data_IF_429541239300
#
_entry.id   IF_429541239300
#
_cell.length_a   1.000
_cell.length_b   1.000
_cell.length_c   1.000
_cell.angle_alpha   90.00
_cell.angle_beta   90.00
_cell.angle_gamma   90.00
#
_symmetry.space_group_name_H-M   'P 1'
#
loop_
_entity.id
_entity.type
_entity.pdbx_description
1 polymer ?
#
# COMPACT_ATOMS: atom_id res chain seq x y z
N UNK A 1 10.03 -10.10 -9.21
CA UNK A 1 9.89 -9.02 -8.78
C UNK A 1 11.05 -8.39 -9.86
N UNK A 2 11.03 -7.16 -10.35
CA UNK A 2 11.58 -6.25 -10.86
C UNK A 2 13.16 -6.02 -10.70
N UNK A 3 14.47 -6.35 -10.84
CA UNK A 3 15.24 -6.09 -10.35
C UNK A 3 16.12 -4.48 -9.58
N UNK A 4 15.56 -3.83 -10.44
CA UNK A 4 15.32 -2.24 -9.88
C UNK A 4 14.81 -1.64 -8.78
N UNK A 5 13.29 -2.51 -8.66
CA UNK A 5 12.52 -2.46 -6.95
C UNK A 5 13.19 -3.08 -5.98
N UNK A 6 13.68 -4.53 -6.37
CA UNK A 6 14.70 -5.12 -5.60
C UNK A 6 15.63 -4.54 -5.01
N UNK A 7 16.64 -3.76 -5.70
CA UNK A 7 17.69 -2.93 -5.22
C UNK A 7 17.17 -2.09 -4.66
N UNK A 8 15.99 -1.20 -4.73
CA UNK A 8 15.81 -0.16 -3.72
C UNK A 8 14.82 -0.85 -2.44
N UNK A 9 14.69 -2.07 -2.45
CA UNK A 9 14.35 -2.76 -1.37
C UNK A 9 15.30 -3.08 -0.61
N UNK A 10 16.38 -3.59 -0.87
CA UNK A 10 17.26 -3.86 0.14
C UNK A 10 17.84 -2.73 0.57
N UNK A 11 18.29 -1.28 -0.07
CA UNK A 11 18.37 -0.12 0.41
C UNK A 11 17.43 0.34 1.55
N UNK A 12 16.53 0.07 1.56
CA UNK A 12 15.08 0.18 2.45
C UNK A 12 15.35 -0.27 3.39
N UNK A 13 15.52 -1.18 3.54
CA UNK A 13 15.79 -2.35 4.67
C UNK A 13 16.53 -1.75 6.04
N UNK A 14 17.28 -0.80 5.76
CA UNK A 14 17.90 0.19 6.70
C UNK A 14 17.26 1.04 7.42
N UNK A 15 16.17 1.28 6.98
CA UNK A 15 14.87 2.45 7.65
C UNK A 15 13.81 1.20 8.23
N UNK A 16 13.66 0.08 7.99
CA UNK A 16 13.11 -0.74 8.64
C UNK A 16 11.61 -0.95 7.64
N UNK A 17 10.69 -0.78 8.42
CA UNK A 17 8.94 -1.20 8.18
C UNK A 17 8.45 -0.42 6.88
N UNK A 18 8.65 0.98 7.51
CA UNK A 18 7.99 1.80 6.53
C UNK A 18 9.22 2.87 5.66
N UNK A 19 10.20 2.59 5.66
CA UNK A 19 10.99 2.44 4.76
C UNK A 19 10.57 1.56 3.48
N UNK A 20 10.72 0.49 3.23
CA UNK A 20 9.87 -0.78 2.69
C UNK A 20 8.84 -0.30 1.96
N UNK A 21 7.72 0.28 2.80
CA UNK A 21 6.63 0.00 2.78
C UNK A 21 6.75 1.43 1.42
N UNK A 22 7.33 2.49 1.87
CA UNK A 22 7.17 3.64 1.22
C UNK A 22 7.89 3.59 -0.32
N UNK A 23 8.88 2.42 -0.36
CA UNK A 23 9.40 2.10 -1.35
C UNK A 23 8.72 1.19 -2.50
N UNK A 24 7.51 0.77 -1.80
CA UNK A 24 6.45 -0.32 -2.34
C UNK A 24 5.39 0.85 -2.95
N UNK A 25 4.96 1.83 -2.48
CA UNK A 25 4.13 2.95 -2.59
C UNK A 25 4.62 3.82 -3.94
N UNK A 26 5.62 4.05 -3.88
CA UNK A 26 6.37 5.13 -4.56
C UNK A 26 6.94 4.49 -5.94
N UNK A 27 7.04 3.04 -5.90
CA UNK A 27 6.98 2.07 -7.01
C UNK A 27 5.49 2.23 -7.77
N UNK A 28 4.47 2.05 -6.89
CA UNK A 28 2.83 1.75 -7.55
C UNK A 28 2.36 2.69 -7.76
N UNK A 29 2.26 3.69 -7.20
CA UNK A 29 1.41 5.54 -7.15
C UNK A 29 2.38 6.63 -7.83
N UNK A 30 1.54 7.18 -8.35
CA UNK A 30 2.09 8.53 -9.30
C UNK A 30 1.72 9.34 -7.99
N UNK A 31 2.95 10.54 -8.16
CA UNK A 31 3.31 11.69 -7.48
C UNK A 31 2.29 12.54 -7.75
N UNK A 32 1.49 13.66 -7.19
CA UNK A 32 1.02 14.55 -8.16
C UNK A 32 0.84 15.72 -6.73
N UNK A 33 1.92 16.93 -7.01
CA UNK A 33 1.78 17.65 -5.92
C UNK A 33 0.67 18.70 -6.13
N UNK A 34 -0.30 18.76 -6.83
CA UNK A 34 -1.61 19.35 -6.26
C UNK A 34 -2.55 18.39 -6.61
N UNK A 35 -3.59 19.15 -5.81
CA UNK A 35 -4.65 18.43 -5.29
C UNK A 35 -5.44 18.07 -7.08
N UNK A 36 -6.13 16.98 -6.31
CA UNK A 36 -7.16 16.47 -7.89
C UNK A 36 -8.26 16.00 -7.95
N UNK A 37 -9.22 15.66 -8.23
CA UNK A 37 -9.96 14.52 -8.18
C UNK A 37 -9.69 13.42 -8.94
N UNK A 38 -10.03 12.23 -7.91
CA UNK A 38 -9.36 10.79 -8.98
C UNK A 38 -10.48 9.95 -9.59
N UNK A 39 -10.39 9.04 -10.11
CA UNK A 39 -11.30 8.48 -10.85
C UNK A 39 -12.90 8.70 -10.20
N UNK A 40 -12.46 8.23 -9.05
CA UNK A 40 -13.98 8.09 -8.29
C UNK A 40 -14.45 9.72 -7.70
N UNK A 41 -14.13 10.84 -8.19
CA UNK A 41 -14.45 11.59 -7.78
C UNK A 41 -13.42 12.38 -6.59
N UNK A 42 -12.85 11.40 -5.62
CA UNK A 42 -12.20 11.85 -4.28
C UNK A 42 -11.55 12.77 -4.68
N UNK A 43 -11.29 13.82 -3.70
CA UNK A 43 -9.72 14.84 -3.60
C UNK A 43 -8.85 14.13 -3.07
N UNK A 44 -7.62 14.26 -4.03
CA UNK A 44 -6.46 13.62 -3.55
C UNK A 44 -5.37 14.18 -3.96
N UNK A 45 -4.18 14.18 -3.15
CA UNK A 45 -3.08 14.60 -3.39
C UNK A 45 -1.59 14.01 -3.51
N UNK A 46 -0.19 14.18 -3.47
CA UNK A 46 0.49 13.51 -3.25
C UNK A 46 0.78 11.93 -4.24
N UNK A 47 0.92 10.94 -3.16
CA UNK A 47 0.89 9.33 -3.37
C UNK A 47 -0.37 8.63 -3.53
N UNK A 48 -1.26 9.65 -3.75
CA UNK A 48 -3.11 9.29 -3.06
C UNK A 48 -3.35 9.73 -1.67
N UNK A 49 -3.21 10.09 -1.35
CA UNK A 49 -3.65 10.78 -0.19
C UNK A 49 -5.17 11.43 -0.24
N UNK A 50 -5.46 11.05 0.69
CA UNK A 50 -7.04 11.72 0.67
C UNK A 50 -7.37 11.74 1.92
N UNK A 51 -7.82 13.18 1.97
CA UNK A 51 -8.32 13.27 3.67
C UNK A 51 -9.17 14.96 3.65
N UNK A 52 -9.55 15.47 4.90
CA UNK A 52 -10.28 17.19 4.88
C UNK A 52 -9.39 17.50 5.33
N UNK A 53 -8.13 17.48 5.37
CA UNK A 53 -6.75 18.00 5.71
C UNK A 53 -5.93 18.47 4.72
N UNK A 54 -6.39 18.07 3.27
CA UNK A 54 -6.60 18.39 1.71
C UNK A 54 -6.33 19.71 1.64
N UNK A 55 -5.31 20.73 1.42
CA UNK A 55 -5.62 22.21 1.57
C UNK A 55 -5.75 22.36 -0.30
N UNK A 56 -7.06 22.74 -0.79
CA UNK A 56 -7.31 23.03 -2.27
C UNK A 56 -6.31 23.99 -2.97
N UNK A 57 -6.07 23.80 -3.77
CA UNK A 57 -4.59 24.61 -4.57
C UNK A 57 -3.74 24.92 -4.36
N UNK A 58 -3.34 24.43 -2.59
CA UNK A 58 -2.01 24.24 -2.28
C UNK A 58 -0.98 23.57 -3.36
N UNK A 59 0.22 23.68 -3.71
CA UNK A 59 0.89 23.00 -4.46
C UNK A 59 2.07 22.56 -3.13
N UNK A 60 1.84 21.02 -2.57
CA UNK A 60 2.28 20.56 -1.77
C UNK A 60 4.13 20.44 -2.23
N UNK A 61 5.11 20.59 -1.29
CA UNK A 61 6.35 20.24 -1.47
C UNK A 61 6.46 18.34 -1.65
N UNK A 62 7.74 18.19 -1.57
CA UNK A 62 8.42 16.79 -1.59
C UNK A 62 8.41 16.31 -0.38
N UNK A 63 8.80 17.00 0.64
CA UNK A 63 8.80 16.68 2.05
C UNK A 63 7.45 16.66 3.08
N UNK A 64 6.14 17.50 2.49
CA UNK A 64 4.98 17.87 3.40
C UNK A 64 4.49 16.24 2.25
N UNK A 65 4.49 15.76 1.02
CA UNK A 65 4.05 14.67 0.41
C UNK A 65 4.65 13.52 0.94
N UNK A 66 5.76 13.55 1.69
CA UNK A 66 6.20 12.49 2.26
C UNK A 66 5.95 12.33 3.51
N UNK A 67 5.73 13.29 4.34
CA UNK A 67 5.12 13.46 5.56
C UNK A 67 3.05 12.86 5.64
N UNK A 68 3.13 13.11 4.61
CA UNK A 68 1.92 12.50 4.41
C UNK A 68 1.33 11.03 4.28
N UNK A 69 2.78 10.37 3.23
CA UNK A 69 2.74 8.80 3.16
C UNK A 69 3.46 8.21 4.19
N UNK A 70 3.79 8.81 5.03
CA UNK A 70 4.42 7.92 6.54
C UNK A 70 3.21 7.94 7.11
N UNK A 71 2.45 9.25 7.54
CA UNK A 71 1.38 9.00 7.83
C UNK A 71 0.20 8.28 7.93
N UNK A 72 -0.03 8.23 6.48
CA UNK A 72 -0.75 6.76 5.65
C UNK A 72 -0.48 5.74 6.12
N UNK A 73 0.94 5.21 5.69
CA UNK A 73 1.18 3.92 5.81
C UNK A 73 1.52 3.71 7.80
N UNK A 74 1.59 4.84 8.35
CA UNK A 74 1.33 3.90 9.58
C UNK A 74 -0.02 3.72 10.02
N UNK A 75 -0.89 4.60 9.79
CA UNK A 75 -2.66 4.44 9.40
C UNK A 75 -2.84 2.75 9.01
N UNK A 76 -2.20 2.30 7.93
CA UNK A 76 -2.22 1.06 7.38
C UNK A 76 -1.17 0.00 7.74
N UNK A 77 -0.21 0.28 8.46
CA UNK A 77 0.13 -0.55 9.78
C UNK A 77 -0.55 -1.13 10.79
N UNK A 78 -0.93 -0.18 11.18
CA UNK A 78 -1.95 0.02 12.45
C UNK A 78 -3.53 -1.03 12.14
N UNK A 79 -3.82 -0.60 10.82
CA UNK A 79 -4.43 -2.00 10.41
C UNK A 79 -4.12 -3.63 10.44
N UNK A 80 -2.69 -3.34 9.77
CA UNK A 80 -2.32 -4.75 9.99
C UNK A 80 -2.03 -5.45 11.63
N UNK A 81 -1.18 -4.61 11.96
CA UNK A 81 -1.31 -4.67 13.81
C UNK A 81 -2.88 -5.41 14.35
N UNK A 82 -3.45 -4.84 14.05
CA UNK A 82 -4.86 -4.90 14.88
C UNK A 82 -5.79 -6.43 14.30
N UNK A 83 -4.99 -6.68 13.08
CA UNK A 83 -5.84 -8.23 12.43
C UNK A 83 -4.92 -9.46 12.35
N UNK A 84 -3.55 -8.92 12.35
CA UNK A 84 -2.90 -9.85 12.19
C UNK A 84 -2.51 -10.46 12.88
N UNK A 85 -2.61 -12.23 13.33
CA UNK A 85 -2.34 -12.69 14.81
C UNK A 85 -1.20 -13.42 14.88
N UNK A 86 -0.34 -13.71 13.81
CA UNK A 86 0.41 -14.31 13.50
C UNK A 86 1.88 -13.44 12.99
N UNK A 87 3.09 -14.25 13.89
CA UNK A 87 4.12 -13.32 13.61
C UNK A 87 4.72 -12.65 12.32
N UNK A 88 4.75 -11.58 11.88
CA UNK A 88 5.30 -11.24 10.38
C UNK A 88 7.30 -10.92 10.88
N UNK A 89 7.33 -10.87 9.56
CA UNK A 89 8.72 -10.23 9.31
C UNK A 89 8.57 -8.98 9.03
N UNK A 90 9.46 -8.04 8.70
CA UNK A 90 9.38 -6.52 8.55
C UNK A 90 8.92 -6.62 6.85
N UNK A 91 9.35 -6.76 6.53
CA UNK A 91 8.93 -7.51 4.99
C UNK A 91 7.77 -7.77 4.51
N UNK A 92 7.21 -8.86 4.94
CA UNK A 92 5.52 -9.29 5.02
C UNK A 92 5.01 -8.21 5.52
N UNK A 93 5.33 -7.56 6.65
CA UNK A 93 4.37 -6.74 7.35
C UNK A 93 4.30 -5.30 6.52
N UNK A 94 5.57 -4.81 5.64
CA UNK A 94 5.57 -4.13 4.95
C UNK A 94 4.79 -3.78 3.49
N UNK A 95 4.65 -5.19 3.12
CA UNK A 95 3.76 -5.64 1.96
C UNK A 95 2.65 -5.76 2.45
N UNK A 96 2.02 -5.82 3.19
CA UNK A 96 0.57 -6.55 4.23
C UNK A 96 -0.10 -4.67 4.30
N UNK A 97 0.81 -3.45 4.75
CA UNK A 97 0.54 -2.00 4.45
C UNK A 97 0.79 -1.41 3.52
N UNK A 98 1.74 -2.20 2.39
CA UNK A 98 0.85 -1.44 1.02
C UNK A 98 -0.30 -1.93 0.08
N UNK A 99 -0.26 -3.19 0.79
CA UNK A 99 -1.75 -3.75 0.00
C UNK A 99 -2.98 -2.95 0.45
N UNK A 100 -2.81 -2.82 2.24
CA UNK A 100 -3.75 -2.33 3.11
C UNK A 100 -4.39 -0.80 1.90
N UNK A 101 -3.53 0.01 2.14
CA UNK A 101 -3.05 1.15 1.68
C UNK A 101 -3.74 1.06 0.11
N UNK A 102 -3.30 -0.02 -1.05
CA UNK A 102 -4.14 0.40 -1.86
C UNK A 102 -5.56 -0.53 -1.71
N UNK A 103 -6.26 -1.40 -0.76
CA UNK A 103 -7.42 -1.83 -1.16
C UNK A 103 -8.24 -1.12 -0.30
N UNK A 104 -7.63 -0.53 1.10
CA UNK A 104 -8.39 -0.09 2.01
C UNK A 104 -8.43 -1.04 3.10
N UNK A 105 -8.95 -0.45 4.34
CA UNK A 105 -8.89 -1.23 6.06
C UNK A 105 -10.18 -2.38 5.39
N UNK A 106 -11.80 -1.89 5.10
CA UNK A 106 -12.66 -2.47 5.23
C UNK A 106 -12.23 -3.96 4.10
N UNK A 107 -11.86 -3.70 2.95
CA UNK A 107 -11.57 -5.11 1.96
C UNK A 107 -10.22 -6.36 2.24
N UNK A 108 -9.28 -5.52 3.37
CA UNK A 108 -8.44 -5.99 4.34
C UNK A 108 -8.73 -7.26 5.00
N UNK A 109 -9.79 -6.53 5.88
CA UNK A 109 -10.54 -6.74 7.33
C UNK A 109 -11.20 -7.86 7.14
N UNK A 110 -11.98 -8.18 5.78
CA UNK A 110 -12.77 -9.21 5.45
C UNK A 110 -12.49 -10.06 4.33
N UNK A 111 -11.21 -10.11 4.32
CA UNK A 111 -10.64 -10.83 2.89
C UNK A 111 -9.94 -12.28 3.38
N UNK A 112 -10.23 -12.95 2.45
CA UNK A 112 -9.96 -14.34 2.29
C UNK A 112 -8.41 -14.90 2.76
N UNK A 113 -7.74 -13.69 2.53
CA UNK A 113 -5.97 -13.19 2.25
C UNK A 113 -6.09 -13.45 3.81
N UNK A 114 -6.40 -12.65 4.75
CA UNK A 114 -6.36 -12.15 6.36
C UNK A 114 -6.49 -13.39 6.52
N UNK A 115 -7.86 -14.49 6.60
CA UNK A 115 -8.41 -15.83 7.11
C UNK A 115 -7.48 -16.33 7.15
N UNK A 116 -7.03 -17.14 5.97
CA UNK A 116 -5.28 -17.58 5.89
C UNK A 116 -4.50 -17.53 6.28
N UNK A 117 -4.13 -16.09 6.72
CA UNK A 117 -2.74 -15.68 7.08
C UNK A 117 -2.37 -15.94 8.96
N UNK A 118 -3.60 -15.78 8.90
CA UNK A 118 -4.43 -15.99 10.41
C UNK A 118 -4.62 -17.79 11.19
N UNK A 119 -4.94 -18.34 9.84
CA UNK A 119 -4.52 -19.50 10.12
C UNK A 119 -2.99 -20.16 10.18
N UNK A 120 -2.23 -19.59 9.84
CA UNK A 120 -1.02 -20.05 9.58
C UNK A 120 -0.34 -20.37 8.08
N UNK A 121 -1.56 -20.57 7.20
CA UNK A 121 -1.88 -20.50 5.79
C UNK A 121 -0.97 -19.41 4.73
N UNK A 122 0.37 -18.72 5.14
CA UNK A 122 1.09 -18.14 4.60
C UNK A 122 1.31 -18.37 2.69
N UNK A 123 1.47 -19.41 2.32
CA UNK A 123 1.30 -19.52 0.88
C UNK A 123 0.14 -19.38 0.25
N UNK A 124 -1.03 -19.77 1.20
CA UNK A 124 -2.32 -19.60 0.43
C UNK A 124 -3.14 -18.26 0.58
N UNK A 125 -2.63 -17.33 1.40
CA UNK A 125 -2.16 -15.88 2.41
C UNK A 125 -1.56 -15.42 0.76
N UNK A 126 -0.70 -15.48 0.40
CA UNK A 126 0.43 -15.00 -0.85
C UNK A 126 -0.78 -15.32 -1.84
N UNK A 127 -1.27 -16.95 -2.40
CA UNK A 127 -2.16 -16.47 -3.19
C UNK A 127 -3.27 -16.23 -3.29
N UNK A 128 -4.17 -15.60 -2.44
CA UNK A 128 -5.11 -14.78 -2.93
C UNK A 128 -4.85 -13.12 -2.68
N UNK A 129 -3.54 -12.51 -2.08
CA UNK A 129 -3.33 -11.68 -2.82
C UNK A 129 -3.26 -11.35 -4.05
N UNK A 130 -2.96 -12.32 -4.83
CA UNK A 130 -2.59 -12.22 -6.40
C UNK A 130 -4.16 -11.89 -7.06
N UNK A 131 -5.35 -12.35 -5.93
CA UNK A 131 -6.64 -12.12 -6.52
C UNK A 131 -7.30 -11.46 -6.99
N UNK A 132 -6.46 -10.32 -5.90
CA UNK A 132 -6.84 -8.47 -6.17
C UNK A 132 -6.43 -7.93 -7.08
N UNK A 133 -6.70 -8.28 -8.20
CA UNK A 133 -6.01 -7.60 -9.57
C UNK A 133 -7.46 -7.19 -10.77
N UNK A 134 -8.54 -7.18 -10.11
CA UNK A 134 -9.59 -6.95 -11.19
C UNK A 134 -10.34 -5.29 -10.88
N UNK A 135 -10.56 -4.20 -11.91
CA UNK A 135 -11.23 -3.11 -11.80
C UNK A 135 -11.91 -3.21 -12.70
N UNK A 136 -13.73 -2.93 -12.26
CA UNK A 136 -14.48 -3.04 -13.35
C UNK A 136 -14.89 -4.34 -13.67
N UNK A 137 -14.51 -5.06 -12.82
CA UNK A 137 -14.22 -6.75 -13.43
C UNK A 137 -13.41 -7.50 -14.36
N UNK A 138 -12.74 -6.34 -15.20
CA UNK A 138 -11.53 -6.92 -16.01
C UNK A 138 -10.40 -6.52 -15.30
N UNK A 139 -9.70 -7.37 -15.43
CA UNK A 139 -7.94 -7.76 -14.89
C UNK A 139 -7.00 -6.15 -15.04
N UNK A 140 -6.66 -5.86 -14.12
CA UNK A 140 -5.52 -4.90 -14.63
C UNK A 140 -4.40 -5.52 -14.46
N UNK A 141 -3.20 -5.02 -15.64
CA UNK A 141 -1.94 -5.35 -15.94
C UNK A 141 -1.07 -4.46 -14.40
N UNK A 142 -1.40 -3.63 -14.29
CA UNK A 142 -0.65 -2.66 -13.28
C UNK A 142 -1.32 -3.37 -11.91
N UNK A 143 -2.46 -3.78 -11.29
CA UNK A 143 -2.32 -4.17 -10.76
C UNK A 143 -1.96 -5.60 -10.18
N UNK A 144 -1.55 -6.69 -11.24
CA UNK A 144 -1.18 -7.97 -11.67
C UNK A 144 0.35 -7.27 -11.17
N UNK A 145 1.11 -6.89 -11.75
CA UNK A 145 2.44 -6.39 -11.14
C UNK A 145 2.53 -5.80 -9.90
N UNK A 146 1.81 -5.33 -9.28
CA UNK A 146 1.76 -5.16 -7.70
C UNK A 146 1.64 -6.45 -6.64
N UNK A 147 0.60 -7.11 -7.16
CA UNK A 147 0.87 -8.45 -6.40
C UNK A 147 1.71 -9.51 -6.74
N UNK A 148 2.48 -9.47 -7.70
CA UNK A 148 4.15 -9.93 -8.14
C UNK A 148 5.05 -8.90 -7.32
N UNK A 149 5.37 -8.14 -7.17
CA UNK A 149 6.28 -7.57 -6.79
C UNK A 149 7.13 -7.64 -5.29
#
# INVERSE_FOLDING_TARGET
MNPELRNRLIKGTAGGVIALATVLIQWHESVHYTPYRDSGGVLSVCYGHTGSDIVPGKRYTVAECQALLDSDLKAAMSVVDANVTVPLTESQRAALASFVYNVGNGAFARSTLLKKLNAGDMAGACDEMRRWKYVGGKVSKGLVNRRYA
#
